data_IF_190482049862
#
_entry.id   IF_190482049862
#
_cell.length_a   1.000
_cell.length_b   1.000
_cell.length_c   1.000
_cell.angle_alpha   90.00
_cell.angle_beta   90.00
_cell.angle_gamma   90.00
#
_symmetry.space_group_name_H-M   'P 1'
#
loop_
_entity.id
_entity.type
_entity.pdbx_description
1 polymer ?
#
# COMPACT_ATOMS: atom_id res chain seq x y z
N UNK A 1 -55.76 13.45 -61.93
CA UNK A 1 -55.33 13.91 -60.97
C UNK A 1 -55.20 12.68 -59.57
N UNK A 2 -54.17 11.83 -59.46
CA UNK A 2 -53.85 11.07 -57.77
C UNK A 2 -52.84 11.48 -57.99
N UNK A 3 -52.20 12.17 -57.10
CA UNK A 3 -50.73 12.09 -56.98
C UNK A 3 -50.05 10.83 -56.44
N UNK A 4 -48.95 10.63 -56.31
CA UNK A 4 -48.31 9.42 -55.60
C UNK A 4 -47.15 10.20 -54.88
N UNK A 5 -47.15 9.84 -53.61
CA UNK A 5 -46.60 10.28 -52.62
C UNK A 5 -45.60 8.71 -52.20
N UNK A 6 -44.45 9.55 -52.57
CA UNK A 6 -43.12 8.06 -52.29
C UNK A 6 -42.89 8.86 -51.23
N UNK A 7 -42.92 7.96 -49.87
CA UNK A 7 -41.98 8.53 -48.28
C UNK A 7 -40.87 7.89 -48.34
N UNK A 8 -39.55 8.43 -48.65
CA UNK A 8 -38.44 7.78 -48.39
C UNK A 8 -38.23 8.36 -47.00
N UNK A 9 -37.92 7.17 -46.16
CA UNK A 9 -37.68 7.30 -45.03
C UNK A 9 -36.08 6.96 -44.82
N UNK A 10 -35.59 7.49 -44.61
CA UNK A 10 -33.90 7.55 -44.54
C UNK A 10 -33.72 7.19 -42.74
N UNK A 11 -33.44 5.79 -42.96
CA UNK A 11 -32.98 5.29 -41.53
C UNK A 11 -31.55 5.71 -41.51
N UNK A 12 -30.83 6.98 -40.64
CA UNK A 12 -29.82 7.23 -40.23
C UNK A 12 -29.73 6.23 -38.82
N UNK A 13 -29.15 4.85 -39.25
CA UNK A 13 -28.70 4.09 -38.24
C UNK A 13 -27.29 4.92 -37.69
N UNK A 14 -27.30 5.61 -36.69
CA UNK A 14 -26.16 6.08 -35.38
C UNK A 14 -26.00 4.61 -34.48
N UNK A 15 -25.10 3.81 -34.96
CA UNK A 15 -24.22 3.45 -33.95
C UNK A 15 -23.67 4.39 -33.60
N UNK A 16 -24.05 5.03 -32.59
CA UNK A 16 -23.30 5.54 -31.29
C UNK A 16 -22.59 4.33 -30.75
N UNK A 17 -21.19 4.05 -31.12
CA UNK A 17 -20.09 3.56 -30.56
C UNK A 17 -20.11 4.50 -29.31
N UNK A 18 -21.24 4.33 -28.14
CA UNK A 18 -20.47 5.36 -26.78
C UNK A 18 -19.30 4.90 -26.32
N UNK A 19 -18.35 5.55 -26.19
CA UNK A 19 -17.45 5.13 -25.71
C UNK A 19 -17.66 5.65 -24.43
N UNK A 20 -17.83 4.39 -23.70
CA UNK A 20 -17.70 3.93 -22.24
C UNK A 20 -16.30 4.65 -21.60
N UNK A 21 -16.57 5.64 -21.21
CA UNK A 21 -15.31 6.22 -20.61
C UNK A 21 -14.48 4.94 -19.57
N UNK A 22 -13.44 4.39 -19.94
CA UNK A 22 -13.44 3.17 -19.51
C UNK A 22 -12.87 4.17 -17.70
N UNK A 23 -13.24 4.16 -17.01
CA UNK A 23 -12.77 4.30 -15.40
C UNK A 23 -12.66 3.56 -14.21
N UNK A 24 -11.10 3.44 -13.97
CA UNK A 24 -10.87 2.57 -12.89
C UNK A 24 -11.39 3.90 -11.89
N UNK A 25 -11.29 3.37 -10.61
CA UNK A 25 -11.40 4.72 -9.05
C UNK A 25 -10.08 4.58 -8.84
N UNK A 26 -10.02 5.62 -8.43
CA UNK A 26 -8.31 6.41 -7.97
C UNK A 26 -8.16 5.40 -6.88
N UNK A 27 -7.10 5.14 -6.65
CA UNK A 27 -5.90 4.81 -5.39
C UNK A 27 -5.23 6.46 -4.78
N UNK A 28 -5.62 6.75 -4.09
CA UNK A 28 -4.85 8.36 -3.61
C UNK A 28 -3.49 7.75 -2.73
N UNK A 29 -2.55 8.17 -3.55
CA UNK A 29 -0.83 8.24 -2.79
C UNK A 29 -0.77 9.34 -1.71
N UNK A 30 -0.35 9.05 -0.48
CA UNK A 30 0.25 10.27 0.02
C UNK A 30 1.86 9.50 0.44
N UNK A 31 2.51 10.72 0.03
CA UNK A 31 3.82 10.48 0.65
C UNK A 31 4.30 11.83 1.52
N UNK A 32 4.87 11.07 2.34
CA UNK A 32 4.89 12.34 3.74
C UNK A 32 6.42 11.71 4.66
N UNK A 33 7.11 12.64 5.71
CA UNK A 33 7.90 12.77 5.47
C UNK A 33 7.77 12.43 7.45
N UNK A 34 9.01 11.65 7.54
CA UNK A 34 8.93 11.62 9.36
C UNK A 34 10.04 10.98 9.90
N UNK A 35 10.20 11.03 11.59
CA UNK A 35 11.47 10.66 11.90
C UNK A 35 11.04 9.96 13.35
N UNK A 36 11.93 8.97 14.10
CA UNK A 36 12.16 8.79 15.22
C UNK A 36 11.94 9.53 16.32
N UNK A 37 13.05 10.73 16.08
CA UNK A 37 12.87 11.67 16.80
C UNK A 37 11.66 12.83 17.19
N UNK A 38 10.82 12.54 16.21
CA UNK A 38 10.04 13.62 15.90
C UNK A 38 8.38 13.44 16.69
N UNK A 39 8.00 14.51 17.90
CA UNK A 39 7.38 14.43 18.64
C UNK A 39 5.96 14.00 18.00
N UNK A 40 5.82 15.18 17.40
CA UNK A 40 4.34 15.30 16.39
C UNK A 40 3.99 14.13 15.02
N UNK A 41 5.18 13.04 14.77
CA UNK A 41 5.48 12.30 13.82
C UNK A 41 4.01 11.22 14.16
N UNK A 42 3.85 10.99 15.17
CA UNK A 42 2.97 9.72 15.85
C UNK A 42 1.31 10.54 15.69
N UNK A 43 1.16 11.50 15.67
CA UNK A 43 -0.54 12.00 14.95
C UNK A 43 -0.62 12.06 13.04
N UNK A 44 0.83 11.85 12.70
CA UNK A 44 0.42 11.83 11.48
C UNK A 44 -0.08 10.24 11.45
N UNK A 45 0.91 9.70 11.73
CA UNK A 45 0.72 8.01 11.77
C UNK A 45 -0.83 7.62 12.13
N UNK A 46 -1.43 8.35 12.92
CA UNK A 46 -2.78 7.95 13.90
C UNK A 46 -3.92 8.91 12.68
N UNK A 47 -3.29 10.02 12.35
CA UNK A 47 -3.90 10.89 10.89
C UNK A 47 -4.11 9.43 9.88
N UNK A 48 -3.22 8.45 9.26
CA UNK A 48 -3.00 7.78 8.08
C UNK A 48 -3.90 6.68 8.65
N UNK A 49 -3.73 6.08 10.33
CA UNK A 49 -4.70 5.30 10.46
C UNK A 49 -6.20 4.90 10.25
N UNK A 50 -6.63 6.66 10.36
CA UNK A 50 -8.14 6.90 10.03
C UNK A 50 -8.01 6.78 8.71
N UNK A 51 -7.42 7.79 7.93
CA UNK A 51 -7.78 7.37 6.83
C UNK A 51 -7.59 6.23 6.02
N UNK A 52 -6.65 5.25 6.15
CA UNK A 52 -7.02 4.11 5.84
C UNK A 52 -8.28 3.18 6.10
N UNK A 53 -8.80 3.29 7.65
CA UNK A 53 -9.76 2.48 7.96
C UNK A 53 -11.31 3.52 6.89
N UNK A 54 -11.00 4.91 6.31
CA UNK A 54 -12.30 5.50 5.66
C UNK A 54 -11.75 5.43 4.41
N UNK A 55 -10.60 5.21 3.92
CA UNK A 55 -10.59 5.23 2.46
C UNK A 55 -9.32 3.95 2.04
N UNK A 56 -10.13 2.83 2.43
CA UNK A 56 -8.81 0.89 1.93
C UNK A 56 -8.05 1.42 1.06
N UNK A 57 -7.83 2.06 0.23
CA UNK A 57 -7.59 2.06 -1.14
C UNK A 57 -5.86 2.80 -1.12
N UNK A 58 -6.28 3.65 -0.22
CA UNK A 58 -5.05 4.55 0.06
C UNK A 58 -3.47 3.98 0.39
N UNK A 59 -2.67 4.37 -0.82
CA UNK A 59 -1.63 3.83 -0.97
C UNK A 59 -0.28 5.16 -0.28
N UNK A 60 0.37 4.64 0.70
CA UNK A 60 1.37 5.30 1.59
C UNK A 60 2.67 5.13 1.46
N UNK A 61 3.35 5.97 1.38
CA UNK A 61 4.80 6.12 1.37
C UNK A 61 5.92 6.90 2.58
N UNK A 62 6.31 6.37 3.72
CA UNK A 62 6.86 6.97 4.43
C UNK A 62 8.55 7.17 4.33
N UNK A 63 8.89 8.62 3.92
CA UNK A 63 10.17 8.79 4.28
C UNK A 63 10.97 9.40 5.15
N UNK A 64 11.43 8.42 6.16
CA UNK A 64 12.05 8.61 7.42
C UNK A 64 13.35 9.69 7.06
N UNK A 65 13.82 10.63 8.01
CA UNK A 65 14.31 11.39 7.62
C UNK A 65 14.53 12.51 8.93
N UNK A 66 15.64 13.96 8.36
CA UNK A 66 15.72 14.93 9.73
C UNK A 66 17.06 14.97 10.06
N UNK A 67 17.39 16.38 10.42
CA UNK A 67 18.58 16.64 10.37
C UNK A 67 19.18 16.63 11.59
N UNK A 68 18.90 15.75 12.54
CA UNK A 68 19.28 14.67 13.74
C UNK A 68 19.71 13.37 13.41
N UNK A 69 21.02 13.10 13.71
CA UNK A 69 21.80 11.64 13.06
C UNK A 69 20.85 10.25 13.51
N UNK A 70 20.15 10.20 14.05
CA UNK A 70 20.14 9.04 15.01
C UNK A 70 18.45 8.19 14.13
N UNK A 71 17.91 8.98 13.43
CA UNK A 71 17.07 7.75 12.52
C UNK A 71 17.60 6.81 11.76
N UNK A 72 17.19 5.62 11.90
CA UNK A 72 18.14 4.33 11.20
C UNK A 72 17.14 4.32 10.01
N UNK A 73 16.65 4.57 9.48
CA UNK A 73 15.76 4.63 7.45
C UNK A 73 16.28 5.96 7.21
N UNK A 74 17.13 6.36 7.36
CA UNK A 74 17.11 8.00 7.03
C UNK A 74 17.73 7.89 5.73
N UNK A 75 18.32 7.14 5.65
CA UNK A 75 19.60 6.69 4.58
C UNK A 75 18.96 5.07 3.59
N UNK A 76 18.75 5.71 2.38
CA UNK A 76 18.19 4.47 1.12
C UNK A 76 18.63 4.88 -0.02
N UNK A 77 18.67 4.36 -0.71
CA UNK A 77 18.69 4.54 -2.53
C UNK A 77 18.12 5.77 -3.28
N UNK A 78 17.98 6.41 -3.25
CA UNK A 78 16.97 7.71 -4.19
C UNK A 78 16.27 9.21 -3.00
N UNK A 79 17.37 8.81 -2.15
CA UNK A 79 16.85 10.07 -0.48
C UNK A 79 16.74 11.45 -0.85
N UNK A 80 17.72 11.70 -2.05
CA UNK A 80 17.49 13.43 -2.58
C UNK A 80 15.62 13.07 -2.47
N UNK A 81 14.71 12.43 -3.22
CA UNK A 81 13.34 12.57 -3.36
C UNK A 81 12.76 13.78 -2.11
N UNK A 82 13.88 13.45 -1.05
CA UNK A 82 12.97 14.30 0.52
C UNK A 82 12.84 15.89 0.10
N UNK A 83 13.91 16.13 -0.81
CA UNK A 83 14.41 17.44 -0.56
C UNK A 83 13.60 17.67 -2.18
N UNK A 84 13.89 17.07 -3.20
CA UNK A 84 12.66 16.82 -4.44
C UNK A 84 11.35 16.81 -4.38
N UNK A 85 10.67 16.70 -2.96
CA UNK A 85 9.54 16.60 -2.90
C UNK A 85 9.19 17.75 -1.61
N UNK A 86 10.15 18.78 -1.07
CA UNK A 86 10.44 19.75 -0.83
C UNK A 86 9.90 19.75 0.22
N UNK A 87 10.28 18.53 1.43
CA UNK A 87 9.65 19.05 3.02
C UNK A 87 10.75 19.49 3.89
N UNK A 88 9.87 20.24 4.46
CA UNK A 88 10.65 21.46 5.84
C UNK A 88 10.45 20.83 7.06
N UNK A 89 9.32 20.18 7.20
CA UNK A 89 8.53 19.95 8.32
C UNK A 89 8.42 18.63 9.06
N UNK A 90 7.92 17.96 9.92
CA UNK A 90 7.61 16.96 10.15
C UNK A 90 6.39 16.78 11.44
N UNK A 91 5.52 15.83 11.37
CA UNK A 91 5.18 15.49 10.21
C UNK A 91 4.24 16.08 8.79
N UNK A 92 4.83 16.54 7.56
CA UNK A 92 4.34 16.76 6.09
C UNK A 92 4.03 15.91 5.24
N UNK A 93 2.94 16.10 4.35
CA UNK A 93 2.65 15.23 3.60
C UNK A 93 1.79 16.01 2.15
N UNK A 94 2.47 15.42 1.07
CA UNK A 94 2.09 15.49 -0.49
C UNK A 94 1.01 14.62 -0.80
N UNK A 95 -0.03 14.88 -1.31
CA UNK A 95 -1.09 13.91 -1.90
C UNK A 95 -1.37 14.06 -3.37
N UNK A 96 -1.16 13.02 -3.90
CA UNK A 96 -1.11 12.74 -5.63
C UNK A 96 -0.08 13.55 -6.35
N UNK A 97 0.91 14.21 -5.73
CA UNK A 97 1.29 15.47 -5.69
C UNK A 97 0.67 16.77 -6.02
N UNK A 98 -0.36 16.61 -6.18
CA UNK A 98 -1.12 17.87 -6.33
C UNK A 98 -1.38 19.05 -5.51
N UNK A 99 0.00 19.10 -4.59
CA UNK A 99 0.30 20.57 -3.77
C UNK A 99 0.46 21.57 -4.77
N UNK A 100 -0.11 23.01 -3.97
CA UNK A 100 -0.03 23.97 -4.93
C UNK A 100 1.66 24.26 -4.15
N UNK A 101 2.03 25.67 -4.91
CA UNK A 101 3.38 26.29 -4.81
C UNK A 101 2.91 27.00 -3.78
N UNK A 102 2.06 27.48 -3.34
CA UNK A 102 1.78 28.09 -2.03
C UNK A 102 1.25 27.72 -0.79
N UNK A 103 1.12 25.99 -0.86
CA UNK A 103 0.85 25.23 0.12
C UNK A 103 1.72 24.14 -0.58
N UNK A 104 2.77 23.98 -0.41
CA UNK A 104 3.93 22.48 -0.69
C UNK A 104 3.66 21.46 -0.33
N UNK A 105 2.95 21.49 0.85
CA UNK A 105 3.14 20.17 1.96
C UNK A 105 1.93 20.70 3.02
N UNK A 106 1.51 19.37 3.64
CA UNK A 106 0.09 19.72 4.40
C UNK A 106 0.29 19.53 5.60
N UNK A 107 0.34 20.09 6.77
CA UNK A 107 0.47 19.08 8.23
C UNK A 107 -0.58 18.08 8.52
N UNK A 108 -0.62 17.20 9.45
CA UNK A 108 -1.32 16.03 9.73
C UNK A 108 -2.69 16.27 9.65
N UNK A 109 -3.08 17.73 10.64
CA UNK A 109 -4.41 18.13 11.02
C UNK A 109 -4.99 17.93 9.40
N UNK A 110 -4.66 18.44 8.06
CA UNK A 110 -5.13 18.34 6.60
C UNK A 110 -5.47 17.28 5.86
N UNK A 111 -4.81 16.28 6.26
CA UNK A 111 -4.42 15.22 6.07
C UNK A 111 -5.72 14.33 5.17
N UNK A 112 -6.63 13.91 6.53
CA UNK A 112 -8.44 13.08 6.05
C UNK A 112 -9.05 13.88 5.00
N UNK A 113 -8.56 15.64 4.91
CA UNK A 113 -9.45 16.37 4.56
C UNK A 113 -9.08 16.58 2.94
N UNK A 114 -7.78 16.66 2.77
CA UNK A 114 -6.99 16.51 1.51
C UNK A 114 -7.11 14.71 0.94
N UNK A 115 -6.88 14.00 1.00
CA UNK A 115 -7.54 12.09 0.92
C UNK A 115 -9.15 12.56 0.50
N UNK A 116 -10.14 13.22 1.15
CA UNK A 116 -11.59 13.04 1.29
C UNK A 116 -11.97 14.12 -0.28
N UNK A 117 -11.20 15.00 -0.21
CA UNK A 117 -11.17 15.91 -1.56
C UNK A 117 -10.84 14.81 -2.53
N UNK A 118 -9.57 13.99 -2.58
CA UNK A 118 -9.20 13.18 -3.93
C UNK A 118 -10.16 12.29 -4.03
N UNK A 119 -10.72 11.27 -2.94
CA UNK A 119 -11.38 10.53 -3.51
C UNK A 119 -12.99 11.13 -4.06
N UNK A 120 -13.08 12.27 -3.62
CA UNK A 120 -14.92 12.92 -3.85
C UNK A 120 -14.90 13.84 -4.86
N UNK A 121 -13.98 14.36 -5.40
CA UNK A 121 -13.35 15.14 -6.50
C UNK A 121 -12.36 14.85 -7.62
N UNK A 122 -12.49 13.77 -7.52
CA UNK A 122 -10.91 13.44 -8.53
C UNK A 122 -11.41 11.73 -8.42
N UNK A 123 -12.62 11.11 -8.14
CA UNK A 123 -12.86 9.77 -8.10
C UNK A 123 -12.35 8.40 -8.97
N UNK A 124 -11.84 8.99 -10.35
CA UNK A 124 -11.15 8.23 -11.50
C UNK A 124 -9.46 8.58 -11.20
N UNK A 125 -9.07 7.36 -11.54
CA UNK A 125 -7.72 7.23 -12.18
C UNK A 125 -7.98 6.98 -13.77
N UNK A 126 -6.33 8.35 -14.10
CA UNK A 126 -6.57 8.24 -15.91
C UNK A 126 -5.92 6.90 -16.69
N UNK A 127 -5.23 6.19 -15.16
CA UNK A 127 -4.41 5.32 -16.12
C UNK A 127 -4.47 4.09 -14.85
N UNK A 128 -4.98 3.08 -15.72
CA UNK A 128 -4.56 1.54 -15.42
C UNK A 128 -3.23 1.04 -14.89
N UNK A 129 -3.24 0.53 -13.97
CA UNK A 129 -2.11 -0.29 -13.28
C UNK A 129 -2.13 -1.49 -12.71
N UNK A 130 -1.50 -2.54 -13.64
CA UNK A 130 -2.04 -3.98 -13.81
C UNK A 130 -0.58 -4.36 -13.22
N UNK A 131 -0.16 -5.66 -12.18
CA UNK A 131 0.81 -6.27 -12.18
C UNK A 131 0.52 -7.13 -12.81
N UNK A 132 1.46 -8.10 -13.81
CA UNK A 132 0.45 -8.88 -15.18
C UNK A 132 1.86 -10.37 -14.51
N UNK A 133 2.72 -10.27 -13.99
CA UNK A 133 3.50 -11.17 -13.47
C UNK A 133 4.33 -10.75 -11.86
N UNK A 134 4.41 -11.48 -10.62
CA UNK A 134 5.25 -11.37 -9.64
C UNK A 134 5.80 -12.77 -9.46
N UNK A 135 7.24 -12.77 -8.77
CA UNK A 135 7.60 -13.80 -8.47
C UNK A 135 9.19 -13.71 -7.19
N UNK A 136 8.96 -13.66 -5.91
CA UNK A 136 10.02 -13.71 -5.30
C UNK A 136 10.95 -15.13 -5.08
N UNK A 137 12.18 -14.83 -5.20
CA UNK A 137 12.89 -16.16 -4.97
C UNK A 137 13.72 -15.89 -3.13
N UNK A 138 13.21 -17.09 -2.67
CA UNK A 138 13.80 -17.05 -1.13
C UNK A 138 15.32 -17.19 -1.06
N UNK A 139 15.40 -18.02 -1.73
CA UNK A 139 16.77 -18.33 -1.87
C UNK A 139 18.07 -17.16 -1.97
N UNK A 140 17.45 -16.50 -3.41
CA UNK A 140 18.47 -15.59 -3.29
C UNK A 140 18.05 -13.88 -3.15
N UNK A 141 16.80 -13.89 -2.94
CA UNK A 141 16.43 -12.67 -2.26
C UNK A 141 15.70 -11.58 -3.63
N UNK A 142 15.61 -12.16 -4.74
CA UNK A 142 15.56 -12.11 -6.13
C UNK A 142 13.71 -11.93 -5.55
N UNK A 143 13.49 -10.62 -6.51
CA UNK A 143 11.82 -9.89 -7.08
C UNK A 143 11.59 -10.10 -8.66
N UNK A 144 11.47 -10.66 -9.29
CA UNK A 144 10.70 -10.18 -10.37
C UNK A 144 9.18 -9.57 -10.61
N UNK A 145 9.09 -8.72 -11.47
CA UNK A 145 8.00 -7.70 -11.23
C UNK A 145 7.28 -7.89 -12.75
N UNK A 146 6.43 -8.14 -13.51
CA UNK A 146 6.00 -7.06 -14.45
C UNK A 146 4.70 -6.49 -14.24
N UNK A 147 4.73 -4.94 -14.70
CA UNK A 147 3.47 -4.51 -14.87
C UNK A 147 2.97 -3.46 -16.02
N UNK A 148 1.56 -3.36 -16.41
CA UNK A 148 1.20 -3.16 -17.65
C UNK A 148 0.35 -1.81 -16.90
N UNK A 149 1.12 -0.19 -17.68
CA UNK A 149 0.12 0.97 -17.49
C UNK A 149 -0.94 1.11 -18.49
N UNK A 150 -1.78 1.30 -18.85
CA UNK A 150 -2.88 1.21 -19.65
C UNK A 150 -3.52 3.07 -19.47
N UNK A 151 -3.56 3.96 -20.40
CA UNK A 151 -4.27 5.06 -20.79
C UNK A 151 -5.80 5.05 -20.92
N UNK A 152 -6.26 5.36 -19.60
CA UNK A 152 -7.87 5.52 -19.90
C UNK A 152 -8.54 6.26 -19.96
N UNK A 153 -7.90 7.42 -20.99
CA UNK A 153 -8.05 8.33 -21.62
C UNK A 153 -6.65 9.02 -22.61
N UNK A 154 -6.98 10.11 -23.29
CA UNK A 154 -5.51 10.87 -23.81
C UNK A 154 -4.88 11.35 -23.00
N UNK A 155 -4.09 11.20 -23.05
CA UNK A 155 -2.93 11.59 -22.39
C UNK A 155 -1.55 12.51 -23.06
N UNK A 156 -1.79 13.76 -22.27
CA UNK A 156 -0.75 14.60 -23.37
C UNK A 156 0.50 15.03 -22.07
N UNK A 157 1.83 14.92 -22.64
CA UNK A 157 2.96 15.12 -21.82
C UNK A 157 4.20 13.46 -21.60
N UNK A 158 4.74 13.72 -20.89
CA UNK A 158 5.57 12.61 -19.92
C UNK A 158 4.97 12.80 -19.22
N UNK A 159 5.07 10.96 -18.67
CA UNK A 159 4.73 10.08 -17.67
C UNK A 159 5.99 9.61 -17.11
N UNK A 160 6.24 9.00 -15.59
CA UNK A 160 7.05 8.36 -15.37
C UNK A 160 6.21 7.41 -14.36
N UNK A 161 7.29 6.35 -14.43
CA UNK A 161 6.21 5.18 -13.47
C UNK A 161 7.91 4.68 -12.54
N UNK A 162 7.12 4.87 -11.02
CA UNK A 162 8.14 4.80 -10.03
C UNK A 162 7.72 3.23 -9.28
N UNK A 163 9.13 2.89 -9.09
CA UNK A 163 8.99 1.68 -8.13
C UNK A 163 9.57 2.04 -6.88
N UNK A 164 9.08 1.40 -5.37
CA UNK A 164 9.49 2.28 -4.37
C UNK A 164 9.22 0.81 -3.48
N UNK A 165 9.89 0.63 -2.68
CA UNK A 165 10.13 -0.71 -1.65
C UNK A 165 9.86 -0.19 -0.82
N UNK A 166 8.75 -0.48 0.17
CA UNK A 166 8.62 -0.18 1.39
C UNK A 166 8.37 -0.85 2.69
N UNK A 167 8.50 -1.22 3.54
CA UNK A 167 8.61 -1.77 4.84
C UNK A 167 8.03 -1.68 5.85
N UNK A 168 6.88 -2.59 6.56
CA UNK A 168 6.14 -2.84 7.52
C UNK A 168 6.81 -3.10 8.59
N UNK A 169 5.68 -3.27 9.76
CA UNK A 169 6.40 -4.04 10.99
C UNK A 169 7.85 -3.31 11.38
N UNK A 170 8.05 -2.44 11.21
CA UNK A 170 9.78 -2.25 11.82
C UNK A 170 9.61 -1.85 13.34
N UNK A 171 10.51 -2.18 14.22
CA UNK A 171 10.30 -1.50 15.87
C UNK A 171 11.47 -0.97 16.19
N UNK A 172 10.83 -0.10 16.86
CA UNK A 172 12.35 0.98 17.01
C UNK A 172 11.57 1.85 17.85
N UNK A 173 12.27 2.96 18.90
CA UNK A 173 11.87 3.84 19.50
C UNK A 173 11.47 5.19 19.21
N UNK A 174 10.11 5.32 19.16
CA UNK A 174 9.40 7.12 18.65
C UNK A 174 9.44 8.12 20.10
N UNK A 175 9.53 9.14 19.50
CA UNK A 175 9.47 9.91 20.67
C UNK A 175 8.03 10.56 20.38
N UNK A 176 7.52 11.14 21.35
CA UNK A 176 5.66 11.31 21.56
C UNK A 176 6.05 12.77 21.94
N UNK A 177 5.31 13.55 21.57
CA UNK A 177 4.13 14.91 22.18
C UNK A 177 3.23 14.14 22.97
N UNK A 178 2.46 14.91 24.01
CA UNK A 178 1.79 14.97 24.67
C UNK A 178 0.00 14.76 23.89
N UNK A 179 0.34 15.42 23.09
CA UNK A 179 -1.28 15.47 22.08
C UNK A 179 -1.13 13.94 20.85
N UNK A 180 0.09 13.56 21.04
CA UNK A 180 0.27 12.43 19.87
C UNK A 180 0.43 11.00 20.95
N UNK A 181 0.88 10.98 22.36
CA UNK A 181 0.75 9.81 23.00
C UNK A 181 1.41 10.18 24.26
N UNK A 182 2.02 8.78 24.66
CA UNK A 182 2.44 9.40 26.06
C UNK A 182 3.61 9.76 25.69
N UNK A 183 4.16 11.20 26.49
CA UNK A 183 4.71 11.90 26.10
C UNK A 183 6.33 11.36 26.65
N UNK A 184 7.53 11.23 25.97
CA UNK A 184 8.85 10.89 25.80
C UNK A 184 9.03 9.69 24.63
N UNK A 185 10.06 8.90 24.49
CA UNK A 185 10.10 8.02 24.01
C UNK A 185 9.43 6.53 24.26
N UNK A 186 8.99 5.90 23.47
CA UNK A 186 8.30 4.81 23.37
C UNK A 186 9.04 3.46 22.59
N UNK A 187 9.87 2.58 23.39
CA UNK A 187 10.69 2.00 22.59
C UNK A 187 9.85 0.88 21.80
N UNK A 188 9.01 0.01 21.95
CA UNK A 188 8.95 -0.93 21.10
C UNK A 188 7.48 -0.18 19.67
N UNK A 189 7.56 0.93 19.63
CA UNK A 189 7.11 1.87 18.38
C UNK A 189 6.94 1.18 17.01
N UNK A 190 5.87 1.10 16.67
CA UNK A 190 5.77 -0.01 15.35
C UNK A 190 5.66 1.12 13.91
N UNK A 191 6.59 1.10 13.34
CA UNK A 191 6.87 1.79 12.12
C UNK A 191 6.03 1.48 10.47
N UNK A 192 5.59 1.88 9.91
CA UNK A 192 4.95 0.88 8.21
C UNK A 192 4.96 2.42 7.66
N UNK A 193 5.01 1.65 6.24
CA UNK A 193 5.60 1.92 5.24
C UNK A 193 6.40 2.91 4.83
N UNK A 194 7.87 2.37 5.31
CA UNK A 194 9.17 2.83 5.40
C UNK A 194 9.86 2.57 4.41
N UNK A 195 10.30 3.52 3.77
CA UNK A 195 11.16 3.52 2.32
C UNK A 195 12.43 3.18 2.82
N UNK A 196 12.72 1.69 1.76
CA UNK A 196 14.03 0.79 1.95
C UNK A 196 14.56 1.40 0.97
N UNK A 197 13.98 1.59 -0.23
CA UNK A 197 14.39 2.13 -1.96
C UNK A 197 13.77 2.46 -2.85
N UNK A 198 14.44 3.60 -3.86
CA UNK A 198 13.62 3.95 -5.10
C UNK A 198 14.01 3.27 -5.88
N UNK A 199 13.69 1.96 -6.41
CA UNK A 199 14.00 0.85 -7.16
C UNK A 199 14.23 1.51 -8.67
N UNK A 200 13.87 2.22 -9.21
CA UNK A 200 14.37 2.89 -10.46
C UNK A 200 14.76 4.45 -10.21
N UNK A 201 14.93 4.96 -9.00
CA UNK A 201 15.94 5.96 -8.88
C UNK A 201 14.73 7.16 -8.39
N UNK A 202 15.24 8.09 -7.71
CA UNK A 202 14.59 8.85 -6.93
C UNK A 202 13.30 9.76 -7.41
N UNK A 203 13.28 9.73 -9.16
CA UNK A 203 12.54 10.35 -9.50
C UNK A 203 11.60 8.95 -10.75
N UNK A 204 12.02 7.88 -10.66
CA UNK A 204 11.38 6.73 -11.19
C UNK A 204 11.97 6.83 -12.76
N UNK A 205 11.34 6.21 -13.30
CA UNK A 205 11.99 6.06 -14.95
C UNK A 205 10.73 6.38 -16.01
N UNK A 206 11.09 6.99 -16.99
CA UNK A 206 10.35 7.80 -18.53
C UNK A 206 9.16 6.47 -18.72
N UNK A 207 7.61 6.50 -18.67
CA UNK A 207 7.46 5.34 -18.97
C UNK A 207 6.78 5.46 -20.51
N UNK A 208 6.37 6.60 -20.91
CA UNK A 208 6.14 7.02 -22.27
C UNK A 208 7.26 7.75 -22.93
N UNK A 209 7.37 8.24 -24.39
CA UNK A 209 8.31 8.81 -25.08
C UNK A 209 8.33 10.21 -25.12
N UNK A 210 6.96 11.07 -23.78
CA UNK A 210 6.80 12.21 -24.24
C UNK A 210 5.51 12.55 -25.79
N UNK A 211 4.71 13.25 -25.72
CA UNK A 211 3.65 13.68 -26.44
C UNK A 211 2.61 12.68 -26.04
N UNK A 212 2.01 12.17 -26.96
CA UNK A 212 0.39 12.00 -26.77
C UNK A 212 0.40 10.38 -26.29
N UNK A 213 -0.02 9.82 -25.43
CA UNK A 213 -0.50 8.48 -24.99
C UNK A 213 -1.98 7.94 -24.97
N UNK A 214 -1.84 7.35 -26.44
CA UNK A 214 -3.23 6.91 -26.81
C UNK A 214 -4.24 6.28 -25.58
N UNK A 215 -5.61 6.63 -25.87
CA UNK A 215 -6.53 5.84 -25.30
C UNK A 215 -6.19 4.59 -25.30
N UNK A 216 -6.94 3.26 -24.38
CA UNK A 216 -5.85 2.29 -24.39
C UNK A 216 -4.69 1.73 -24.94
N UNK A 217 -4.16 2.61 -25.15
CA UNK A 217 -3.12 2.06 -25.04
C UNK A 217 -2.01 1.41 -24.08
N UNK A 218 -1.52 0.97 -23.80
CA UNK A 218 -1.06 -0.15 -23.06
C UNK A 218 0.57 -0.22 -22.81
N UNK A 219 1.26 0.00 -22.01
CA UNK A 219 3.19 0.21 -21.48
C UNK A 219 3.23 -0.99 -20.53
N UNK A 220 4.04 -1.15 -20.97
CA UNK A 220 4.61 -3.16 -20.08
C UNK A 220 5.90 -2.15 -19.74
N UNK A 221 6.35 -2.86 -18.57
CA UNK A 221 7.66 -2.59 -17.41
C UNK A 221 7.96 -3.79 -16.68
N UNK A 222 8.89 -3.86 -16.57
CA UNK A 222 9.29 -5.23 -16.07
C UNK A 222 10.64 -4.60 -14.75
N UNK A 223 10.42 -5.22 -13.67
CA UNK A 223 11.42 -4.82 -12.80
C UNK A 223 12.08 -6.18 -12.36
N UNK A 224 13.52 -6.40 -12.35
CA UNK A 224 14.40 -7.49 -11.87
C UNK A 224 15.06 -6.52 -10.45
N UNK A 225 14.89 -7.69 -9.34
CA UNK A 225 15.77 -6.25 -8.29
C UNK A 225 16.05 -7.83 -6.95
N UNK A 226 16.99 -7.41 -6.16
CA UNK A 226 17.51 -8.16 -5.28
C UNK A 226 17.22 -7.01 -3.88
N UNK A 227 16.45 -8.07 -3.26
CA UNK A 227 16.14 -7.51 -1.79
C UNK A 227 17.43 -7.34 -0.97
N UNK A 228 17.46 -6.67 0.07
CA UNK A 228 18.76 -6.31 0.82
C UNK A 228 18.55 -7.72 1.96
N UNK A 229 19.49 -8.40 2.58
CA UNK A 229 19.26 -9.64 3.12
C UNK A 229 19.08 -9.35 4.64
N UNK A 230 18.88 -7.99 5.06
CA UNK A 230 18.38 -7.39 6.43
C UNK A 230 17.41 -6.79 6.44
N UNK A 231 16.45 -7.17 5.34
CA UNK A 231 14.61 -6.56 5.39
C UNK A 231 14.32 -7.82 5.34
N UNK A 232 13.09 -7.57 6.41
CA UNK A 232 12.10 -8.39 6.29
C UNK A 232 11.03 -8.84 5.24
N UNK A 233 11.58 -9.76 4.06
CA UNK A 233 10.81 -9.30 2.89
C UNK A 233 9.19 -9.85 3.13
N UNK A 234 8.95 -10.25 4.10
CA UNK A 234 7.69 -10.61 4.33
C UNK A 234 6.44 -9.57 4.94
N UNK A 235 7.21 -8.40 5.16
CA UNK A 235 7.39 -7.40 4.99
C UNK A 235 6.97 -6.00 3.96
N UNK A 236 7.87 -6.45 3.48
CA UNK A 236 7.78 -5.47 2.72
C UNK A 236 7.00 -5.23 1.35
N UNK A 237 6.72 -4.33 0.77
CA UNK A 237 5.97 -3.96 -0.35
C UNK A 237 6.34 -3.01 -1.28
N UNK A 238 5.76 -3.36 -2.50
CA UNK A 238 6.05 -2.65 -3.78
C UNK A 238 4.60 -1.93 -3.84
N UNK A 239 5.12 -0.74 -3.91
CA UNK A 239 4.47 0.50 -3.97
C UNK A 239 4.55 0.90 -5.75
N UNK A 240 3.57 0.91 -6.76
CA UNK A 240 4.32 1.23 -7.83
C UNK A 240 3.02 2.61 -8.41
N UNK A 241 3.38 3.59 -8.81
CA UNK A 241 2.36 4.52 -9.13
C UNK A 241 3.26 5.21 -10.73
N UNK A 242 2.01 5.98 -11.52
CA UNK A 242 2.48 6.68 -12.92
C UNK A 242 1.92 8.11 -12.70
N UNK A 243 2.89 9.25 -12.82
CA UNK A 243 2.66 10.27 -12.75
C UNK A 243 2.97 11.36 -13.91
N UNK A 244 2.34 12.37 -13.73
CA UNK A 244 2.72 13.08 -14.91
C UNK A 244 4.05 14.24 -15.04
N UNK A 245 4.95 13.79 -15.76
CA UNK A 245 6.34 14.97 -15.10
C UNK A 245 6.31 16.33 -15.28
N UNK A 246 6.93 17.21 -14.55
CA UNK A 246 6.50 18.47 -14.32
C UNK A 246 7.82 19.07 -14.30
N UNK A 247 7.76 20.66 -13.75
CA UNK A 247 9.58 21.37 -13.37
C UNK A 247 9.25 20.96 -12.15
N UNK A 248 8.87 20.46 -11.17
CA UNK A 248 9.15 20.04 -9.92
C UNK A 248 8.63 18.95 -9.43
N UNK A 249 8.94 17.55 -9.25
CA UNK A 249 9.01 16.27 -8.12
C UNK A 249 7.39 16.77 -7.68
N UNK A 250 7.39 18.04 -6.82
CA UNK A 250 6.12 17.82 -5.94
C UNK A 250 4.70 18.37 -6.65
N UNK A 251 4.94 18.43 -7.69
CA UNK A 251 3.59 18.92 -9.02
C UNK A 251 3.88 17.80 -10.03
N UNK A 252 4.34 16.36 -9.82
CA UNK A 252 4.59 15.39 -10.67
C UNK A 252 2.82 14.94 -10.90
N UNK A 253 1.87 15.53 -10.20
CA UNK A 253 0.26 14.81 -10.52
C UNK A 253 0.14 13.24 -10.56
N UNK A 254 -0.17 12.49 -9.69
CA UNK A 254 -0.09 11.23 -9.93
C UNK A 254 -1.46 11.12 -10.34
N UNK A 255 -1.18 9.77 -10.95
CA UNK A 255 -2.35 9.44 -12.24
C UNK A 255 -3.08 8.13 -11.62
N UNK A 256 -2.26 7.00 -11.07
CA UNK A 256 -2.52 6.05 -10.08
C UNK A 256 -1.95 5.70 -9.44
N UNK A 257 -2.14 4.75 -8.45
CA UNK A 257 -1.04 4.33 -7.51
C UNK A 257 -1.70 2.96 -7.05
N UNK A 258 -0.76 1.82 -6.90
CA UNK A 258 -1.06 0.58 -6.43
C UNK A 258 0.03 0.34 -5.39
N UNK A 259 0.16 -0.55 -4.42
CA UNK A 259 0.53 -1.42 -3.81
C UNK A 259 0.51 -2.92 -3.55
N UNK A 260 1.71 -3.67 -3.58
CA UNK A 260 1.53 -5.17 -3.22
C UNK A 260 3.07 -5.77 -2.20
N UNK A 261 2.55 -6.92 -1.74
CA UNK A 261 3.68 -7.51 -1.11
C UNK A 261 4.51 -8.42 -1.98
N UNK A 262 5.49 -7.87 -1.73
CA UNK A 262 6.46 -8.20 -2.22
C UNK A 262 6.82 -10.27 -1.69
N UNK A 263 6.99 -10.68 -0.93
CA UNK A 263 6.71 -11.93 -0.35
C UNK A 263 5.06 -12.00 -0.54
N UNK A 264 4.58 -12.61 -1.56
CA UNK A 264 2.86 -12.47 -1.48
C UNK A 264 2.63 -13.25 -0.59
N UNK A 265 1.64 -12.61 0.71
CA UNK A 265 0.85 -13.74 1.45
C UNK A 265 0.57 -14.43 0.08
N UNK A 266 1.12 -15.81 0.32
CA UNK A 266 1.22 -16.70 -0.77
C UNK A 266 -0.92 -16.98 -1.17
N UNK A 267 -0.71 -15.96 -2.08
CA UNK A 267 -1.67 -16.23 -2.92
C UNK A 267 -0.52 -17.44 -4.31
N UNK A 268 -1.06 -18.33 -3.93
CA UNK A 268 -0.76 -19.81 -4.80
C UNK A 268 -1.69 -19.47 -6.16
N UNK A 269 -1.49 -19.04 -6.83
CA UNK A 269 -2.44 -19.10 -8.13
C UNK A 269 -2.57 -20.35 -8.83
N UNK A 270 -2.82 -21.44 -7.80
CA UNK A 270 -3.68 -22.77 -8.02
C UNK A 270 -5.07 -22.71 -7.29
N UNK A 271 -5.67 -22.22 -8.81
CA UNK A 271 -6.68 -22.17 -8.69
C UNK A 271 -8.02 -20.33 -8.31
N UNK A 272 -8.28 -20.01 -9.24
CA UNK A 272 -8.91 -18.95 -9.21
C UNK A 272 -10.07 -18.65 -7.78
N UNK A 273 -9.91 -18.97 -6.49
CA UNK A 273 -10.80 -19.53 -5.90
C UNK A 273 -10.97 -18.58 -4.86
N UNK A 274 -12.07 -17.76 -5.34
CA UNK A 274 -12.21 -16.25 -4.20
C UNK A 274 -12.50 -17.47 -3.26
N UNK A 275 -12.24 -17.17 -1.93
CA UNK A 275 -12.66 -17.99 -0.95
C UNK A 275 -14.04 -17.68 -0.14
N UNK A 276 -15.40 -18.67 -0.34
CA UNK A 276 -16.53 -18.64 -0.34
C UNK A 276 -16.06 -18.23 1.21
N UNK A 277 -15.74 -18.78 2.26
CA UNK A 277 -16.01 -19.09 3.61
C UNK A 277 -14.80 -18.50 3.96
N UNK A 278 -15.36 -17.93 5.37
CA UNK A 278 -13.72 -17.86 6.47
C UNK A 278 -13.29 -19.21 6.85
N UNK A 279 -12.15 -19.18 6.94
CA UNK A 279 -11.12 -20.29 7.99
C UNK A 279 -10.17 -20.11 8.50
N UNK A 280 -10.00 -21.10 9.62
CA UNK A 280 -9.20 -20.77 10.31
C UNK A 280 -8.07 -22.04 10.24
N UNK A 281 -6.97 -21.94 9.83
CA UNK A 281 -6.03 -23.54 9.90
C UNK A 281 -5.31 -23.70 11.38
N UNK A 282 -5.45 -25.26 11.96
CA UNK A 282 -4.51 -25.36 12.79
C UNK A 282 -2.93 -25.05 12.24
N UNK A 283 -2.28 -24.43 13.31
CA UNK A 283 -0.86 -24.17 13.01
C UNK A 283 0.34 -25.22 12.68
N UNK A 284 0.89 -25.19 11.87
CA UNK A 284 1.90 -25.92 11.83
C UNK A 284 3.16 -25.31 11.94
N UNK A 285 4.21 -25.79 12.38
CA UNK A 285 4.54 -27.18 12.93
C UNK A 285 3.87 -27.12 14.15
N UNK A 286 3.20 -27.92 15.21
CA UNK A 286 2.31 -28.21 16.02
C UNK A 286 2.56 -29.23 16.81
N UNK A 287 3.22 -29.98 18.19
CA UNK A 287 3.71 -28.71 18.85
C UNK A 287 5.01 -27.78 17.75
N UNK A 288 5.48 -26.67 17.79
CA UNK A 288 6.45 -25.50 17.37
C UNK A 288 7.60 -24.93 18.10
N UNK A 289 8.49 -24.89 17.64
CA UNK A 289 9.79 -24.52 18.29
C UNK A 289 10.46 -23.67 17.18
N UNK A 290 11.01 -22.27 17.37
CA UNK A 290 9.91 -21.13 17.90
C UNK A 290 9.14 -20.72 17.19
N UNK A 291 8.94 -20.73 15.80
CA UNK A 291 8.00 -20.28 15.07
C UNK A 291 7.42 -21.66 14.25
N UNK A 292 6.33 -20.80 14.36
CA UNK A 292 4.92 -21.67 13.43
C UNK A 292 4.17 -20.91 12.59
N UNK A 293 3.70 -21.30 11.46
CA UNK A 293 2.59 -20.65 10.42
C UNK A 293 1.45 -20.90 10.76
N UNK A 294 0.37 -20.02 10.31
CA UNK A 294 -1.13 -20.34 10.46
C UNK A 294 -2.05 -19.62 9.81
N UNK A 295 -2.75 -20.56 8.63
CA UNK A 295 -3.33 -19.96 7.58
C UNK A 295 -4.58 -19.15 8.00
N UNK A 296 -4.86 -18.47 7.30
CA UNK A 296 -6.42 -18.22 7.63
C UNK A 296 -6.95 -17.39 6.07
N UNK A 297 -8.43 -17.91 5.58
CA UNK A 297 -9.14 -17.25 5.15
C UNK A 297 -10.21 -15.84 5.17
N UNK A 298 -10.72 -14.79 4.59
CA UNK A 298 -11.84 -14.43 5.25
C UNK A 298 -12.72 -14.20 3.60
N UNK A 299 -13.79 -13.97 3.40
CA UNK A 299 -14.09 -13.99 1.78
C UNK A 299 -14.87 -12.46 1.28
N UNK A 300 -15.00 -11.62 2.57
CA UNK A 300 -15.32 -10.56 2.23
C UNK A 300 -14.39 -9.45 2.73
N UNK A 301 -13.55 -8.04 2.43
CA UNK A 301 -13.27 -6.89 3.20
C UNK A 301 -13.53 -6.22 3.91
N UNK A 302 -12.91 -6.38 4.99
CA UNK A 302 -13.16 -5.81 6.61
C UNK A 302 -12.30 -5.97 7.57
N UNK A 303 -13.01 -5.22 8.68
CA UNK A 303 -11.91 -5.71 9.72
C UNK A 303 -11.51 -6.68 10.73
N UNK A 304 -9.86 -7.17 10.47
CA UNK A 304 -9.55 -8.63 10.54
C UNK A 304 -8.77 -8.36 11.62
N UNK A 305 -9.23 -9.22 13.14
CA UNK A 305 -8.10 -9.46 14.64
C UNK A 305 -7.46 -10.68 14.57
N UNK A 306 -6.20 -10.77 14.89
CA UNK A 306 -5.61 -12.00 14.75
C UNK A 306 -4.79 -12.05 16.09
N UNK A 307 -5.21 -12.55 17.14
CA UNK A 307 -4.30 -12.58 18.95
C UNK A 307 -4.22 -13.53 19.31
N UNK A 308 -3.07 -13.86 20.10
CA UNK A 308 -2.56 -14.87 20.89
C UNK A 308 -3.16 -14.44 22.71
N UNK A 309 -3.81 -15.81 23.27
CA UNK A 309 -4.13 -15.46 24.40
C UNK A 309 -3.09 -16.70 25.11
N UNK A 310 -2.67 -16.85 26.65
CA UNK A 310 -2.35 -17.60 26.99
C UNK A 310 -3.47 -18.71 27.48
N UNK A 311 -3.37 -19.90 28.38
CA UNK A 311 -4.44 -20.32 29.18
C UNK A 311 -5.21 -20.20 29.98
N UNK A 312 -4.94 -18.84 30.35
CA UNK A 312 -5.86 -18.01 31.74
C UNK A 312 -6.42 -17.14 30.54
N UNK A 313 -6.90 -16.56 29.23
CA UNK A 313 -7.39 -16.15 28.82
C UNK A 313 -6.89 -14.56 28.42
N UNK A 314 -5.42 -14.05 28.84
CA UNK A 314 -4.97 -12.93 28.50
C UNK A 314 -4.23 -12.45 27.28
N UNK A 315 -4.18 -12.06 26.63
CA UNK A 315 -3.65 -11.37 25.11
C UNK A 315 -2.17 -11.36 25.71
N UNK A 316 -1.71 -12.04 25.28
CA UNK A 316 -0.18 -12.03 25.01
C UNK A 316 0.30 -11.46 23.97
N UNK A 317 0.33 -11.68 22.89
CA UNK A 317 0.20 -10.83 21.45
C UNK A 317 -0.85 -10.59 20.58
N UNK A 318 -0.63 -9.75 19.39
CA UNK A 318 -1.73 -9.16 18.71
C UNK A 318 -0.74 -9.01 17.24
N UNK A 319 -0.73 -9.79 16.22
CA UNK A 319 -0.41 -9.65 15.26
C UNK A 319 -1.05 -8.61 13.84
N UNK A 320 -2.54 -8.96 13.99
CA UNK A 320 -3.27 -8.03 13.23
C UNK A 320 -4.67 -7.44 13.92
N UNK A 321 -4.70 -6.15 13.11
CA UNK A 321 -5.85 -5.95 13.59
C UNK A 321 -6.48 -4.57 12.81
N UNK A 322 -6.85 -4.73 11.68
CA UNK A 322 -6.58 -3.66 10.15
C UNK A 322 -7.47 -4.52 9.45
N UNK A 323 -7.87 -4.00 9.06
CA UNK A 323 -8.66 -3.77 7.58
C UNK A 323 -8.27 -4.40 6.59
N UNK A 324 -8.44 -6.16 6.07
CA UNK A 324 -7.85 -7.07 5.44
C UNK A 324 -8.93 -7.17 4.25
N UNK A 325 -8.13 -7.04 2.81
CA UNK A 325 -8.70 -7.55 1.69
C UNK A 325 -9.76 -8.44 1.60
N UNK A 326 -10.37 -9.22 1.06
CA UNK A 326 -10.82 -10.79 0.63
C UNK A 326 -9.70 -11.55 0.38
N UNK A 327 -9.31 -12.54 1.10
CA UNK A 327 -8.53 -13.32 0.57
C UNK A 327 -7.71 -14.72 1.46
N UNK A 328 -6.85 -15.05 1.42
CA UNK A 328 -5.95 -16.14 1.91
C UNK A 328 -4.75 -15.59 2.57
N UNK A 329 -4.65 -15.85 3.69
CA UNK A 329 -3.65 -15.11 4.52
C UNK A 329 -2.62 -16.35 5.31
N UNK A 330 -1.49 -15.86 5.67
CA UNK A 330 -0.51 -16.72 6.86
C UNK A 330 0.42 -16.01 7.48
N UNK A 331 -0.06 -16.32 8.60
CA UNK A 331 0.95 -15.26 10.08
C UNK A 331 2.10 -16.40 10.57
N UNK A 332 2.94 -15.76 10.44
CA UNK A 332 4.00 -16.38 11.12
C UNK A 332 3.95 -15.62 13.19
N UNK A 333 3.96 -17.17 13.67
CA UNK A 333 4.06 -16.70 14.86
C UNK A 333 5.33 -16.81 15.36
N UNK A 334 5.83 -16.18 16.07
CA UNK A 334 7.19 -16.13 16.59
C UNK A 334 7.73 -16.36 18.50
N UNK A 335 7.02 -17.47 19.35
CA UNK A 335 7.71 -17.63 19.94
C UNK A 335 8.38 -17.71 21.23
N UNK A 336 9.74 -16.84 20.49
CA UNK A 336 10.71 -16.76 21.18
C UNK A 336 10.98 -16.04 22.41
N UNK A 337 10.19 -14.87 22.33
CA UNK A 337 9.58 -14.40 23.95
C UNK A 337 8.71 -15.19 24.93
N UNK A 338 8.15 -15.99 24.41
CA UNK A 338 6.71 -17.12 25.62
C UNK A 338 8.02 -18.01 26.28
N UNK A 339 6.63 -18.40 27.22
CA UNK A 339 7.42 -19.81 28.05
C UNK A 339 6.63 -20.91 27.09
N UNK A 340 7.69 -22.70 27.22
CA UNK A 340 7.10 -23.23 26.74
C UNK A 340 5.50 -23.92 27.40
N UNK A 341 4.68 -24.01 26.77
CA UNK A 341 2.97 -24.47 27.34
C UNK A 341 1.91 -23.93 25.96
N UNK A 342 0.82 -24.31 26.36
CA UNK A 342 -0.65 -24.17 25.67
C UNK A 342 -0.88 -22.57 25.48
N UNK A 343 -0.63 -22.09 24.42
CA UNK A 343 -1.44 -20.84 23.81
C UNK A 343 -2.78 -21.14 23.23
N UNK A 344 -3.75 -20.11 22.85
CA UNK A 344 -4.79 -20.05 22.28
C UNK A 344 -4.51 -18.78 21.04
N UNK A 345 -4.76 -18.95 19.97
CA UNK A 345 -4.97 -18.14 18.82
C UNK A 345 -6.19 -18.07 18.10
N UNK A 346 -6.81 -16.80 17.97
CA UNK A 346 -7.94 -16.24 17.86
C UNK A 346 -7.86 -15.46 16.45
N UNK A 347 -8.87 -15.86 15.50
CA UNK A 347 -9.38 -14.89 14.35
C UNK A 347 -10.87 -14.46 14.84
N UNK A 348 -10.66 -13.25 14.63
CA UNK A 348 -11.94 -12.68 14.72
C UNK A 348 -12.09 -11.28 13.30
N UNK A 349 -13.29 -11.75 12.42
CA UNK A 349 -13.68 -10.80 11.44
C UNK A 349 -15.18 -10.62 11.85
N UNK A 350 -15.69 -9.81 11.14
CA UNK A 350 -17.17 -8.99 11.34
C UNK A 350 -18.01 -10.52 11.90
N UNK A 351 -18.33 -11.46 11.36
CA UNK A 351 -19.17 -12.37 11.80
C UNK A 351 -18.65 -13.40 11.91
N UNK A 352 -17.37 -13.92 12.03
CA UNK A 352 -16.57 -14.85 12.11
C UNK A 352 -15.73 -14.98 13.29
N UNK A 353 -15.65 -16.01 14.37
CA UNK A 353 -14.71 -15.92 15.31
C UNK A 353 -14.33 -17.46 15.49
N UNK A 354 -13.18 -17.80 15.24
CA UNK A 354 -12.61 -19.35 15.39
C UNK A 354 -11.46 -18.95 16.42
N UNK A 355 -11.24 -20.21 16.95
CA UNK A 355 -10.19 -20.40 18.09
C UNK A 355 -9.45 -21.54 17.99
N UNK A 356 -8.12 -21.74 18.06
CA UNK A 356 -7.49 -22.98 17.64
C UNK A 356 -6.30 -23.12 18.94
N UNK A 357 -6.05 -23.72 19.27
CA UNK A 357 -4.69 -24.57 20.17
C UNK A 357 -3.64 -24.54 19.84
N UNK A 358 -2.21 -24.30 19.88
CA UNK A 358 -1.45 -24.09 19.69
C UNK A 358 -0.22 -24.57 20.97
N UNK A 359 1.00 -25.34 20.98
CA UNK A 359 1.92 -25.50 21.66
C UNK A 359 3.35 -25.48 21.57
N UNK A 360 3.98 -24.29 22.37
CA UNK A 360 5.17 -24.05 21.96
C UNK A 360 6.28 -25.23 22.99
N UNK A 361 7.23 -25.47 22.47
CA UNK A 361 7.93 -26.53 22.97
C UNK A 361 9.55 -25.54 22.73
N UNK A 362 9.84 -25.37 24.05
CA UNK A 362 11.60 -24.97 23.78
C UNK A 362 12.54 -25.74 24.03
#
# INVERSE_FOLDING_TARGET
MKKIFIAILSIWILTGVENKVQSEPRNVLIEYCTGTWCGWCPCGHQALTSIKAAFPRTVVISYHGGATSSDPWKDFNGVEIRSMLGFTGYPTGIFDRTNTPSNPYVTYDMWMGRTTDRYTNFPNASVRLQITSKSFNSSNNTLDLSVNATALEELQGQYKLSFVLVEDNLVYQQNHYSQCGTTGYVPDYVHKHVVRSMLNGATGENLNTGGVWNLNQTIGKNLNTTLNAAWAANNCKIVIFVYKDSSTVAHGNVQQAIEESVIGTTGINANNEIPSEYSLSQNFPNPFNPVTNIKFTIPEDGLVSFKIYDIMGREVENYINDILPRGSYNVQVDGSKLSSGVYYYELRAEKFRDTKRMVLVK
#
